data_IF_212640728266
#
_entry.id   IF_212640728266
#
_cell.length_a   1.000
_cell.length_b   1.000
_cell.length_c   1.000
_cell.angle_alpha   90.00
_cell.angle_beta   90.00
_cell.angle_gamma   90.00
#
_symmetry.space_group_name_H-M   'P 1'
#
loop_
_entity.id
_entity.type
_entity.pdbx_description
1 polymer ?
#
# COMPACT_ATOMS: atom_id res chain seq x y z
N UNK A 1 -9.07 -0.52 -37.74
CA UNK A 1 -9.88 0.00 -36.52
C UNK A 1 -11.22 -0.41 -36.48
N UNK A 2 -12.06 -0.54 -35.52
CA UNK A 2 -13.44 -1.10 -35.79
C UNK A 2 -14.21 0.33 -35.15
N UNK A 3 -14.82 0.29 -35.74
CA UNK A 3 -16.16 1.44 -35.15
C UNK A 3 -16.31 1.46 -33.69
N UNK A 4 -16.41 0.42 -33.15
CA UNK A 4 -16.70 0.47 -31.61
C UNK A 4 -15.46 0.85 -30.90
N UNK A 5 -13.69 1.07 -31.48
CA UNK A 5 -12.84 1.53 -30.69
C UNK A 5 -12.98 3.44 -31.08
N UNK A 6 -13.97 3.94 -32.08
CA UNK A 6 -14.11 5.22 -32.17
C UNK A 6 -15.04 5.77 -31.36
N UNK A 7 -15.81 4.75 -30.87
CA UNK A 7 -17.38 5.15 -30.19
C UNK A 7 -17.06 5.40 -28.73
N UNK A 8 -15.94 4.20 -27.77
CA UNK A 8 -15.37 4.11 -26.73
C UNK A 8 -14.62 5.03 -26.32
N UNK A 9 -15.03 6.70 -26.86
CA UNK A 9 -13.97 7.72 -26.64
C UNK A 9 -14.04 8.20 -24.98
N UNK A 10 -14.71 7.42 -24.01
CA UNK A 10 -15.87 7.93 -22.85
C UNK A 10 -14.71 6.80 -22.06
N UNK A 11 -13.98 7.52 -21.23
CA UNK A 11 -13.72 6.36 -19.80
C UNK A 11 -13.90 6.12 -19.18
N UNK A 12 -15.23 7.09 -18.59
CA UNK A 12 -16.04 6.94 -17.47
C UNK A 12 -16.98 6.13 -17.84
N UNK A 13 -17.36 5.12 -19.04
CA UNK A 13 -18.33 4.28 -18.79
C UNK A 13 -17.69 3.01 -19.27
N UNK A 14 -16.26 2.89 -18.50
CA UNK A 14 -15.51 1.63 -17.99
C UNK A 14 -15.12 1.56 -16.71
N UNK A 15 -15.70 2.67 -15.82
CA UNK A 15 -15.71 2.75 -14.71
C UNK A 15 -16.83 1.72 -14.13
N UNK A 16 -16.12 1.28 -12.96
CA UNK A 16 -17.35 0.40 -11.85
C UNK A 16 -18.51 1.07 -11.64
N UNK A 17 -19.71 0.32 -11.10
CA UNK A 17 -20.75 1.33 -10.63
C UNK A 17 -20.28 1.86 -9.46
N UNK A 18 -19.64 1.32 -8.38
CA UNK A 18 -19.21 2.08 -7.27
C UNK A 18 -18.41 3.32 -7.62
N UNK A 19 -17.54 3.33 -8.34
CA UNK A 19 -16.91 4.36 -8.95
C UNK A 19 -17.67 5.62 -9.52
N UNK A 20 -18.54 5.03 -10.49
CA UNK A 20 -19.40 6.10 -10.36
C UNK A 20 -20.55 6.39 -10.06
N UNK A 21 -20.31 5.88 -8.76
CA UNK A 21 -21.59 6.20 -7.91
C UNK A 21 -20.86 7.80 -7.08
N UNK A 22 -19.50 7.31 -6.58
CA UNK A 22 -18.79 8.07 -5.88
C UNK A 22 -18.30 8.94 -6.76
N UNK A 23 -18.17 9.48 -7.80
CA UNK A 23 -18.03 10.58 -8.95
C UNK A 23 -19.40 11.17 -8.87
N UNK A 24 -20.48 11.07 -8.57
CA UNK A 24 -21.63 11.84 -8.84
C UNK A 24 -22.08 12.18 -7.49
N UNK A 25 -21.77 11.20 -6.52
CA UNK A 25 -22.02 11.81 -5.18
C UNK A 25 -21.07 11.24 -4.24
N UNK A 26 -19.69 12.19 -3.87
CA UNK A 26 -18.69 11.99 -3.28
C UNK A 26 -18.89 12.13 -1.75
N UNK A 27 -18.23 11.24 -1.01
CA UNK A 27 -19.07 11.59 0.94
C UNK A 27 -17.56 12.57 1.35
N UNK A 28 -16.64 12.64 0.63
CA UNK A 28 -15.28 12.94 1.50
C UNK A 28 -14.69 14.04 1.28
N UNK A 29 -15.79 14.87 -0.02
CA UNK A 29 -15.11 16.31 -0.51
C UNK A 29 -15.73 17.31 0.08
N UNK A 30 -14.18 18.36 0.33
CA UNK A 30 -14.49 19.27 1.65
C UNK A 30 -13.15 19.71 1.73
N UNK A 31 -12.67 20.54 3.45
CA UNK A 31 -11.91 20.70 3.79
C UNK A 31 -12.11 20.94 5.18
N UNK A 32 -11.31 21.18 5.81
CA UNK A 32 -10.93 21.15 7.43
C UNK A 32 -9.83 22.69 7.63
N UNK A 33 -10.53 23.61 8.54
CA UNK A 33 -9.58 24.69 8.96
C UNK A 33 -8.52 24.81 10.33
N UNK A 34 -8.18 25.04 10.37
CA UNK A 34 -6.80 25.48 11.84
C UNK A 34 -7.73 25.42 13.21
N UNK A 35 -8.75 25.96 12.85
CA UNK A 35 -9.53 26.28 14.27
C UNK A 35 -10.25 24.88 14.67
N UNK A 36 -11.02 24.31 13.46
CA UNK A 36 -11.62 23.04 13.72
C UNK A 36 -10.76 21.80 14.21
N UNK A 37 -9.46 21.48 13.76
CA UNK A 37 -8.37 21.38 14.35
C UNK A 37 -8.22 21.44 15.76
N UNK A 38 -7.83 22.16 15.93
CA UNK A 38 -7.45 23.11 17.37
C UNK A 38 -8.50 23.04 18.24
N UNK A 39 -10.00 23.12 17.86
CA UNK A 39 -11.47 23.25 18.76
C UNK A 39 -10.70 21.40 19.42
N UNK A 40 -10.46 20.16 18.36
CA UNK A 40 -10.84 18.74 18.77
C UNK A 40 -9.54 18.63 19.50
N UNK A 41 -8.46 19.57 19.73
CA UNK A 41 -6.91 19.17 20.20
C UNK A 41 -6.35 17.86 18.96
N UNK A 42 -6.50 18.28 18.14
CA UNK A 42 -5.96 17.27 16.90
C UNK A 42 -5.25 17.70 15.99
N UNK A 43 -4.66 17.40 14.62
CA UNK A 43 -3.42 18.03 13.82
C UNK A 43 -4.41 17.97 12.96
N UNK A 44 -4.01 18.83 12.06
CA UNK A 44 -4.75 19.54 10.58
C UNK A 44 -3.10 19.08 9.96
N UNK A 45 -3.30 18.24 8.57
CA UNK A 45 -2.75 17.87 7.61
C UNK A 45 -3.60 18.50 6.74
N UNK A 46 -2.48 19.43 5.84
CA UNK A 46 -3.11 19.76 4.22
C UNK A 46 -1.89 19.67 3.32
N UNK A 47 -2.36 18.82 2.03
CA UNK A 47 -1.08 18.90 1.27
C UNK A 47 -2.03 19.14 -0.17
N UNK A 48 -1.26 19.81 -1.17
CA UNK A 48 -1.86 19.84 -2.81
C UNK A 48 -0.85 18.40 -3.61
N UNK A 49 -1.18 18.43 -4.36
CA UNK A 49 -0.51 17.56 -4.74
C UNK A 49 -1.11 17.87 -6.92
N UNK A 50 0.14 17.60 -7.55
CA UNK A 50 -0.67 18.41 -8.90
C UNK A 50 -0.52 20.11 -8.99
N UNK A 51 -1.14 20.19 -10.92
CA UNK A 51 -1.46 21.31 -11.31
C UNK A 51 -2.27 21.49 -11.40
N UNK A 52 -3.55 22.73 -11.80
CA UNK A 52 -4.37 23.04 -12.53
C UNK A 52 -3.99 23.59 -13.98
N UNK A 53 -2.77 23.77 -14.25
CA UNK A 53 -1.86 23.72 -15.36
C UNK A 53 -1.77 22.61 -15.97
N UNK A 54 -1.38 21.57 -15.32
CA UNK A 54 -1.67 20.02 -15.81
C UNK A 54 -2.56 19.38 -16.01
N UNK A 55 -4.02 20.39 -15.57
CA UNK A 55 -5.28 19.91 -15.86
C UNK A 55 -5.54 19.00 -14.52
N UNK A 56 -5.03 18.46 -13.73
CA UNK A 56 -5.26 17.79 -12.43
C UNK A 56 -4.48 18.34 -11.01
N UNK A 57 -5.17 18.62 -10.05
CA UNK A 57 -5.00 19.38 -8.33
C UNK A 57 -5.95 18.49 -7.47
N UNK A 58 -4.99 18.10 -6.57
CA UNK A 58 -5.77 17.45 -5.34
C UNK A 58 -5.50 18.42 -4.29
N UNK A 59 -6.02 18.93 -3.62
CA UNK A 59 -5.84 18.86 -2.14
C UNK A 59 -6.73 17.84 -1.10
N UNK A 60 -5.40 17.73 -0.64
CA UNK A 60 -6.06 16.45 0.67
C UNK A 60 -6.11 16.82 2.17
N UNK A 61 -6.73 16.62 2.96
CA UNK A 61 -6.95 17.18 4.20
C UNK A 61 -7.51 16.19 5.57
N UNK A 62 -6.37 16.14 6.53
CA UNK A 62 -6.34 14.85 7.24
C UNK A 62 -6.60 15.78 8.67
N UNK A 63 -7.45 15.01 9.72
CA UNK A 63 -7.28 15.41 10.85
C UNK A 63 -6.89 14.26 11.87
N UNK A 64 -5.99 14.17 12.04
CA UNK A 64 -4.56 13.03 12.85
C UNK A 64 -5.23 13.49 14.28
N UNK A 65 -4.65 12.45 15.18
CA UNK A 65 -4.62 11.95 16.60
C UNK A 65 -3.01 12.38 16.93
N UNK A 66 -2.76 13.59 18.05
CA UNK A 66 -1.77 13.69 18.08
C UNK A 66 -0.73 12.54 18.94
N UNK A 67 -1.82 11.78 19.91
CA UNK A 67 -1.03 10.82 20.70
C UNK A 67 -0.61 9.67 19.74
N UNK A 68 -1.05 8.90 18.51
CA UNK A 68 -1.41 7.33 18.46
C UNK A 68 -1.16 7.66 16.36
N UNK A 69 -1.45 9.22 15.96
CA UNK A 69 -1.31 8.63 14.28
C UNK A 69 -2.35 8.83 13.52
N UNK A 70 -3.46 8.50 14.30
CA UNK A 70 -4.61 7.62 13.90
C UNK A 70 -5.19 8.72 13.14
N UNK A 71 -5.67 8.38 11.75
CA UNK A 71 -6.21 9.86 10.90
C UNK A 71 -7.82 9.50 11.23
N UNK A 72 -8.50 10.56 12.23
CA UNK A 72 -9.62 10.36 12.33
C UNK A 72 -10.79 10.73 11.37
N UNK A 73 -10.22 11.57 10.42
CA UNK A 73 -11.20 12.18 9.21
C UNK A 73 -10.39 12.59 7.88
N UNK A 74 -10.99 12.28 7.13
CA UNK A 74 -10.53 13.09 5.86
C UNK A 74 -11.01 13.14 5.20
N UNK A 75 -10.77 14.75 4.25
CA UNK A 75 -11.56 15.25 2.74
C UNK A 75 -10.45 15.44 2.04
N UNK A 76 -10.83 15.63 1.19
CA UNK A 76 -10.16 15.94 -0.30
C UNK A 76 -10.99 17.53 -0.94
N UNK A 77 -10.53 18.26 -1.87
CA UNK A 77 -10.98 18.92 -3.26
C UNK A 77 -10.11 18.55 -3.97
N UNK A 78 -10.96 18.35 -5.18
CA UNK A 78 -10.19 18.07 -6.60
C UNK A 78 -10.49 18.46 -7.46
N UNK A 79 -9.64 19.26 -8.71
CA UNK A 79 -9.79 19.93 -9.97
C UNK A 79 -9.13 18.77 -11.06
N UNK A 80 -9.90 18.66 -12.32
CA UNK A 80 -9.38 18.04 -12.99
C UNK A 80 -10.58 16.66 -13.74
N UNK A 81 -9.84 15.61 -14.05
CA UNK A 81 -10.61 14.25 -14.71
C UNK A 81 -11.59 13.69 -13.08
N UNK A 82 -13.09 13.22 -13.67
CA UNK A 82 -13.68 13.03 -12.43
C UNK A 82 -12.94 11.29 -12.09
N UNK A 83 -12.45 10.55 -12.28
CA UNK A 83 -11.21 9.85 -11.70
C UNK A 83 -10.75 9.80 -10.68
N UNK A 84 -10.32 11.12 -10.56
CA UNK A 84 -9.78 11.47 -9.76
C UNK A 84 -10.93 12.20 -8.33
N UNK A 85 -11.87 12.32 -8.47
CA UNK A 85 -12.96 12.84 -7.26
C UNK A 85 -13.04 11.43 -6.82
N UNK A 86 -13.63 10.31 -7.52
CA UNK A 86 -14.04 8.90 -7.15
C UNK A 86 -13.31 7.94 -6.74
N UNK A 87 -12.10 7.90 -7.02
CA UNK A 87 -10.50 7.34 -6.22
C UNK A 87 -10.31 8.05 -5.29
N UNK A 88 -10.23 9.47 -4.99
CA UNK A 88 -9.75 9.56 -3.90
C UNK A 88 -10.83 9.96 -2.68
N UNK A 89 -12.12 9.96 -3.05
CA UNK A 89 -13.36 9.89 -2.32
C UNK A 89 -13.06 8.29 -1.68
N UNK A 90 -12.91 7.20 -2.42
CA UNK A 90 -12.44 5.50 -2.20
C UNK A 90 -11.21 5.76 -1.12
N UNK A 91 -10.20 6.43 -1.19
CA UNK A 91 -8.84 6.36 -0.93
C UNK A 91 -9.39 6.90 0.27
N UNK A 92 -10.18 8.07 0.71
CA UNK A 92 -10.07 8.82 2.24
C UNK A 92 -11.03 8.00 2.96
N UNK A 93 -12.12 6.98 2.40
CA UNK A 93 -12.72 6.23 3.26
C UNK A 93 -11.48 4.78 3.96
N UNK A 94 -10.51 4.74 2.95
CA UNK A 94 -9.64 3.43 3.16
C UNK A 94 -9.16 3.77 4.27
N UNK A 95 -8.10 4.91 4.64
CA UNK A 95 -7.30 5.48 4.99
C UNK A 95 -7.68 6.23 6.74
N UNK A 96 -9.00 6.41 6.95
CA UNK A 96 -10.14 6.87 7.91
C UNK A 96 -9.93 5.55 9.27
N UNK A 97 -9.53 5.93 10.26
CA UNK A 97 -9.34 4.83 11.13
C UNK A 97 -8.04 4.27 11.20
N UNK A 98 -7.11 4.34 10.12
CA UNK A 98 -6.12 3.73 10.03
C UNK A 98 -4.81 5.38 10.29
N UNK A 99 -3.32 4.67 11.48
CA UNK A 99 -2.39 5.41 11.21
C UNK A 99 -1.85 5.77 9.83
N UNK A 100 -1.09 7.23 10.54
CA UNK A 100 -0.64 7.85 9.32
C UNK A 100 0.79 7.16 8.22
N UNK A 101 1.30 5.68 8.83
CA UNK A 101 2.05 5.02 7.93
C UNK A 101 1.58 3.88 7.13
N UNK A 102 0.45 3.30 8.11
CA UNK A 102 -0.72 2.81 7.53
C UNK A 102 -1.29 3.25 6.00
N UNK A 103 -1.55 4.23 6.49
CA UNK A 103 -2.15 5.18 5.47
C UNK A 103 -1.13 5.51 4.14
N UNK A 104 0.30 5.70 4.41
CA UNK A 104 1.76 5.58 3.25
C UNK A 104 1.70 4.40 2.79
N UNK A 105 1.20 3.18 2.87
CA UNK A 105 1.24 1.72 2.55
C UNK A 105 0.25 2.00 1.40
N UNK A 106 -0.69 2.52 1.10
CA UNK A 106 -1.73 2.70 0.10
C UNK A 106 -1.14 2.07 -0.81
N UNK A 107 -2.08 1.04 -1.59
CA UNK A 107 -2.03 0.82 -3.17
C UNK A 107 -2.80 1.16 -3.82
N UNK A 108 -2.42 1.24 -5.19
CA UNK A 108 -3.28 1.26 -5.97
C UNK A 108 -4.34 0.10 -6.06
N UNK A 109 -3.95 -1.20 -6.14
CA UNK A 109 -4.77 -2.54 -5.80
C UNK A 109 -5.69 -2.61 -4.95
N UNK A 110 -5.73 -1.83 -3.24
CA UNK A 110 -6.22 -1.36 -2.75
C UNK A 110 -7.63 -0.61 -2.79
N UNK A 111 -6.98 0.42 -3.49
CA UNK A 111 -7.99 1.43 -3.92
C UNK A 111 -9.15 0.35 -5.79
N UNK A 112 -8.22 -0.38 -6.06
CA UNK A 112 -8.69 -0.78 -6.92
C UNK A 112 -9.81 -2.21 -6.57
N UNK A 113 -9.91 -2.74 -5.66
CA UNK A 113 -10.27 -3.88 -5.13
C UNK A 113 -11.62 -3.17 -4.73
N UNK A 114 -11.27 -1.81 -3.55
CA UNK A 114 -12.63 -1.61 -2.54
C UNK A 114 -13.67 -0.51 -3.76
N UNK A 115 -13.44 -0.42 -4.59
CA UNK A 115 -13.78 0.58 -6.02
C UNK A 115 -14.32 -0.55 -6.98
N UNK A 116 -14.10 -2.06 -6.70
CA UNK A 116 -14.32 -3.45 -7.45
C UNK A 116 -16.01 -3.61 -7.10
N UNK A 117 -17.40 -3.84 -8.26
CA UNK A 117 -18.26 -4.21 -8.60
C UNK A 117 -18.37 -5.88 -7.71
N UNK A 118 -17.20 -6.58 -8.71
CA UNK A 118 -17.12 -8.07 -8.81
C UNK A 118 -15.71 -8.28 -8.75
N UNK A 119 -15.27 -8.99 -8.48
CA UNK A 119 -13.84 -9.43 -8.57
C UNK A 119 -13.01 -9.83 -9.35
N UNK A 120 -13.62 -10.35 -10.47
CA UNK A 120 -12.74 -10.10 -11.93
C UNK A 120 -13.26 -9.41 -12.58
N UNK A 121 -13.56 -8.02 -12.07
CA UNK A 121 -13.82 -6.74 -12.73
C UNK A 121 -12.79 -4.92 -12.73
N UNK A 122 -11.96 -4.87 -13.39
CA UNK A 122 -11.11 -3.80 -12.87
C UNK A 122 -12.14 -2.66 -13.22
N UNK A 123 -12.13 -1.84 -12.11
CA UNK A 123 -12.89 -0.73 -11.54
C UNK A 123 -12.28 -0.13 -12.57
N UNK A 124 -10.97 0.27 -12.36
CA UNK A 124 -10.47 1.58 -13.37
C UNK A 124 -9.97 0.90 -14.80
N UNK A 125 -10.10 1.83 -16.24
CA UNK A 125 -8.99 1.08 -17.47
C UNK A 125 -7.78 2.11 -17.02
N UNK A 126 -6.65 1.52 -17.32
CA UNK A 126 -5.39 1.31 -17.24
C UNK A 126 -4.98 3.19 -17.44
N UNK A 127 -5.80 3.84 -18.38
CA UNK A 127 -5.10 4.95 -18.61
C UNK A 127 -5.81 6.15 -17.52
N UNK A 128 -6.12 5.91 -16.37
CA UNK A 128 -6.86 6.35 -15.38
C UNK A 128 -4.91 6.10 -13.90
N UNK A 129 -4.32 5.70 -14.45
CA UNK A 129 -3.40 4.91 -13.25
C UNK A 129 -2.61 6.30 -12.87
N UNK A 130 -2.39 7.19 -13.81
CA UNK A 130 -1.46 8.56 -13.53
C UNK A 130 -2.46 9.00 -12.62
N UNK A 131 -3.82 9.42 -12.61
CA UNK A 131 -4.31 9.78 -11.61
C UNK A 131 -4.42 9.17 -9.66
N UNK A 132 -4.20 7.89 -10.17
CA UNK A 132 -4.11 6.91 -8.72
C UNK A 132 -2.94 7.18 -8.02
N UNK A 133 -1.96 7.31 -8.87
CA UNK A 133 -0.24 7.97 -8.50
C UNK A 133 -0.20 9.11 -7.88
N UNK A 134 -1.13 10.18 -8.16
CA UNK A 134 -1.41 11.52 -7.96
C UNK A 134 -2.12 11.47 -6.53
N UNK A 135 -2.82 10.88 -6.37
CA UNK A 135 -3.40 10.60 -4.79
C UNK A 135 -2.53 9.67 -4.07
N UNK A 136 -1.93 8.67 -4.65
CA UNK A 136 -0.98 8.28 -3.38
C UNK A 136 0.15 8.88 -3.13
N UNK A 137 0.71 9.83 -4.24
CA UNK A 137 1.39 10.83 -3.70
C UNK A 137 1.06 11.96 -2.80
N UNK A 138 0.39 12.23 -3.24
CA UNK A 138 -0.75 13.40 -2.26
C UNK A 138 -0.53 12.81 -0.76
N UNK A 139 -0.82 10.91 -0.39
CA UNK A 139 -1.22 10.44 0.87
C UNK A 139 0.25 10.07 1.41
N UNK A 140 1.48 10.03 0.44
CA UNK A 140 2.57 9.77 1.39
C UNK A 140 3.26 10.88 1.54
N UNK A 141 3.15 12.47 0.61
CA UNK A 141 3.24 13.32 1.50
C UNK A 141 2.46 14.08 2.98
N UNK A 142 1.45 13.92 2.94
CA UNK A 142 0.30 14.00 4.41
C UNK A 142 1.11 13.37 5.16
N UNK A 143 1.65 12.05 4.72
CA UNK A 143 2.16 10.73 6.13
C UNK A 143 3.39 11.19 6.49
N UNK A 144 4.55 12.12 5.44
CA UNK A 144 5.80 12.75 5.65
C UNK A 144 5.44 13.77 6.70
N UNK A 145 4.22 14.70 6.91
CA UNK A 145 3.84 15.38 7.95
C UNK A 145 3.67 14.80 9.51
N UNK A 146 3.17 13.61 9.02
CA UNK A 146 3.21 13.02 10.66
C UNK A 146 3.95 12.18 11.10
N UNK A 147 5.43 12.20 10.85
CA UNK A 147 6.44 11.84 11.03
C UNK A 147 6.89 11.91 12.57
N UNK A 148 6.60 13.08 13.13
CA UNK A 148 6.88 12.97 14.77
C UNK A 148 5.38 12.77 15.55
N UNK A 149 4.70 12.05 14.84
CA UNK A 149 3.60 11.85 15.53
C UNK A 149 4.06 10.82 16.50
N UNK A 150 4.03 10.11 17.54
CA UNK A 150 4.37 8.42 18.28
C UNK A 150 3.10 7.40 17.23
N UNK A 151 3.76 6.43 17.57
CA UNK A 151 2.60 5.50 17.30
C UNK A 151 1.65 4.97 18.60
N UNK A 152 0.58 4.05 18.35
CA UNK A 152 -0.07 3.50 19.42
C UNK A 152 0.56 2.70 20.39
N UNK A 153 0.96 2.50 21.60
CA UNK A 153 2.00 1.32 22.07
C UNK A 153 1.90 0.38 21.58
N UNK A 154 0.61 -0.09 21.08
CA UNK A 154 0.71 -1.53 20.39
C UNK A 154 0.88 -1.90 18.75
N UNK A 155 0.82 -0.69 18.31
CA UNK A 155 1.03 -0.08 16.77
C UNK A 155 2.68 -1.08 16.78
N UNK A 156 2.89 -2.23 15.76
CA UNK A 156 3.91 -2.42 15.19
C UNK A 156 4.03 -2.41 13.77
N UNK A 157 5.08 -0.85 13.39
CA UNK A 157 5.89 -1.33 11.87
C UNK A 157 5.61 -2.57 11.29
N UNK A 158 4.90 -2.67 9.92
CA UNK A 158 5.09 -3.86 8.75
C UNK A 158 6.58 -4.32 8.70
N UNK A 159 7.49 -3.01 8.49
CA UNK A 159 8.62 -3.10 8.46
C UNK A 159 9.93 -2.33 9.31
N UNK A 160 10.55 -3.24 10.20
CA UNK A 160 11.58 -2.01 10.96
C UNK A 160 12.03 -1.18 10.48
N UNK A 161 11.73 0.35 11.30
CA UNK A 161 12.59 1.44 10.81
C UNK A 161 13.33 1.17 10.70
N UNK A 162 14.63 0.42 11.76
CA UNK A 162 16.00 0.00 12.02
C UNK A 162 16.24 -1.58 11.70
N UNK A 163 16.60 -1.37 9.82
CA UNK A 163 17.09 -2.85 10.00
C UNK A 163 18.18 -3.12 10.47
N UNK A 164 18.63 -2.58 11.36
CA UNK A 164 20.57 -2.60 11.77
C UNK A 164 20.23 -4.02 12.85
N UNK A 165 18.85 -4.32 13.52
CA UNK A 165 18.75 -4.88 14.54
C UNK A 165 18.34 -6.32 14.61
N UNK A 166 17.88 -6.71 13.57
CA UNK A 166 17.60 -8.31 13.20
C UNK A 166 18.88 -8.97 13.48
N UNK A 167 19.04 -9.32 14.46
CA UNK A 167 20.38 -10.43 15.02
C UNK A 167 19.68 -11.42 15.30
N UNK A 168 20.56 -12.48 14.62
CA UNK A 168 20.40 -14.26 14.81
C UNK A 168 21.74 -14.79 13.71
N UNK A 169 21.95 -15.96 14.73
CA UNK A 169 22.80 -17.35 14.57
C UNK A 169 22.67 -17.86 13.55
N UNK A 170 21.44 -17.51 12.93
CA UNK A 170 21.11 -19.18 12.12
C UNK A 170 20.38 -19.88 12.88
N UNK A 171 19.61 -20.75 11.89
CA UNK A 171 18.94 -22.17 12.09
C UNK A 171 20.28 -22.96 12.66
N UNK A 172 20.17 -23.64 13.75
CA UNK A 172 21.21 -24.48 14.27
C UNK A 172 21.05 -25.68 12.94
N UNK A 173 22.16 -26.13 12.73
CA UNK A 173 22.14 -27.53 11.94
C UNK A 173 21.64 -27.15 10.40
N UNK A 174 21.04 -26.32 10.14
CA UNK A 174 20.61 -25.76 8.85
C UNK A 174 21.66 -26.83 7.40
N UNK A 175 22.53 -26.64 7.66
CA UNK A 175 23.41 -27.74 6.46
C UNK A 175 22.80 -28.73 5.91
N UNK A 176 22.29 -29.39 7.71
CA UNK A 176 22.39 -31.01 7.61
C UNK A 176 20.74 -31.68 7.45
N UNK A 177 20.16 -29.92 7.28
CA UNK A 177 18.26 -30.70 7.08
C UNK A 177 18.56 -30.66 5.49
N UNK A 178 17.51 -32.29 5.30
CA UNK A 178 16.92 -32.55 3.96
C UNK A 178 15.69 -31.30 3.73
N UNK A 179 15.98 -31.31 2.41
CA UNK A 179 15.29 -29.81 1.73
C UNK A 179 13.60 -29.92 2.04
N UNK A 180 12.96 -30.86 2.67
CA UNK A 180 11.54 -30.87 2.96
C UNK A 180 11.56 -30.35 4.30
N UNK A 181 12.60 -30.57 5.00
CA UNK A 181 12.82 -29.64 6.86
C UNK A 181 13.42 -28.53 6.33
N UNK A 182 13.98 -27.78 5.70
CA UNK A 182 14.16 -26.69 5.02
C UNK A 182 13.14 -25.75 5.02
N UNK A 183 12.21 -26.07 4.12
CA UNK A 183 11.38 -25.70 3.24
C UNK A 183 10.39 -25.59 4.36
N UNK A 184 9.64 -26.19 5.77
CA UNK A 184 9.55 -26.55 6.75
C UNK A 184 9.72 -25.05 8.04
N UNK A 185 11.49 -25.31 8.00
CA UNK A 185 12.15 -24.23 8.84
C UNK A 185 11.80 -22.85 7.75
N UNK A 186 11.79 -22.72 6.56
CA UNK A 186 11.77 -21.39 5.82
C UNK A 186 9.65 -21.10 6.18
N UNK A 187 8.97 -21.68 6.16
CA UNK A 187 7.70 -21.56 6.15
C UNK A 187 7.15 -21.03 7.61
N UNK A 188 7.66 -21.64 8.56
CA UNK A 188 7.79 -21.11 9.79
C UNK A 188 8.65 -19.78 10.36
N UNK A 189 9.56 -19.14 9.79
CA UNK A 189 9.83 -18.30 10.20
C UNK A 189 8.66 -17.08 9.22
N UNK A 190 8.76 -17.42 8.13
CA UNK A 190 7.75 -16.38 7.27
C UNK A 190 6.40 -16.39 8.06
N UNK A 191 5.87 -17.59 8.72
CA UNK A 191 4.89 -17.43 9.70
C UNK A 191 4.87 -16.51 10.29
N UNK A 192 5.67 -16.58 11.14
CA UNK A 192 5.93 -16.14 12.66
C UNK A 192 6.56 -14.62 12.71
N UNK A 193 7.39 -14.24 11.56
CA UNK A 193 8.46 -13.04 11.39
C UNK A 193 7.66 -11.93 9.98
N UNK A 194 7.50 -12.81 9.34
CA UNK A 194 7.31 -11.81 7.91
C UNK A 194 5.65 -11.75 7.85
N UNK A 195 5.09 -12.96 7.54
CA UNK A 195 3.95 -12.80 7.45
C UNK A 195 2.51 -12.25 8.43
N UNK A 196 2.58 -12.03 9.47
CA UNK A 196 2.30 -10.68 10.16
C UNK A 196 2.00 -9.67 9.92
N UNK A 197 2.85 -8.93 9.43
CA UNK A 197 3.69 -8.10 8.91
C UNK A 197 3.15 -7.16 7.98
N UNK A 198 2.97 -8.23 6.85
CA UNK A 198 2.70 -8.28 5.34
C UNK A 198 1.53 -7.77 5.32
N UNK A 199 0.37 -9.23 5.97
CA UNK A 199 -0.61 -9.27 6.04
C UNK A 199 -1.61 -7.86 6.54
N UNK A 200 -0.86 -6.85 7.43
CA UNK A 200 -1.73 -5.45 7.62
C UNK A 200 -1.72 -4.97 6.56
N UNK A 201 -1.02 -5.22 5.68
CA UNK A 201 -1.27 -4.27 4.43
C UNK A 201 -2.22 -4.98 2.99
N UNK A 202 -2.40 -5.80 3.53
CA UNK A 202 -3.61 -6.89 2.96
C UNK A 202 -2.50 -7.96 1.61
N UNK A 203 -1.22 -7.73 1.85
CA UNK A 203 -0.50 -8.20 1.26
C UNK A 203 -0.01 -9.93 1.73
N UNK A 204 0.56 -10.61 1.13
CA UNK A 204 1.01 -11.94 1.19
C UNK A 204 2.36 -12.69 0.68
N UNK A 205 3.08 -13.27 0.56
CA UNK A 205 4.15 -13.71 0.10
C UNK A 205 4.27 -15.52 0.86
N UNK A 206 4.79 -16.13 -0.67
CA UNK A 206 4.78 -17.44 -0.52
C UNK A 206 6.15 -17.78 -0.74
N UNK A 207 6.64 -19.31 -0.39
CA UNK A 207 7.92 -19.93 -0.98
C UNK A 207 7.31 -20.76 -2.40
N UNK A 208 8.10 -20.38 -3.65
CA UNK A 208 7.94 -21.32 -4.48
C UNK A 208 9.04 -22.03 -4.42
N UNK A 209 10.44 -21.91 -4.21
CA UNK A 209 11.22 -23.26 -4.53
C UNK A 209 12.59 -22.58 -3.41
N UNK A 210 13.58 -23.57 -2.96
CA UNK A 210 15.07 -23.42 -2.58
C UNK A 210 15.62 -23.77 -3.63
N UNK A 211 16.50 -23.06 -4.02
CA UNK A 211 17.42 -23.54 -5.21
C UNK A 211 19.08 -23.51 -4.45
N UNK A 212 19.54 -24.96 -4.75
CA UNK A 212 20.76 -25.70 -4.63
C UNK A 212 21.07 -24.97 -2.71
N UNK A 213 19.83 -24.73 -1.96
CA UNK A 213 20.73 -24.55 -0.76
C UNK A 213 21.16 -22.95 -0.68
N UNK A 214 20.86 -22.03 -1.46
CA UNK A 214 21.56 -20.91 -1.63
C UNK A 214 20.50 -19.59 -2.25
N UNK A 215 19.55 -20.04 -3.05
CA UNK A 215 18.25 -18.83 -3.34
C UNK A 215 16.82 -19.28 -2.96
N UNK A 216 16.49 -18.49 -2.25
CA UNK A 216 14.89 -18.94 -1.85
C UNK A 216 14.08 -18.16 -3.29
N UNK A 217 13.26 -18.57 -3.53
CA UNK A 217 12.47 -18.02 -4.85
C UNK A 217 11.00 -18.02 -3.66
N UNK A 218 10.51 -16.19 -3.87
CA UNK A 218 9.52 -16.20 -3.38
C UNK A 218 8.34 -15.78 -4.27
N UNK A 219 6.93 -15.60 -3.62
CA UNK A 219 6.18 -14.98 -4.92
C UNK A 219 5.19 -13.72 -4.38
N UNK A 220 5.01 -13.17 -4.38
CA UNK A 220 4.51 -11.86 -3.76
C UNK A 220 2.60 -12.21 -4.12
N UNK A 221 1.72 -11.79 -3.01
CA UNK A 221 0.56 -12.11 -3.05
C UNK A 221 -0.34 -10.38 -2.66
N UNK A 222 -1.34 -10.54 -3.31
CA UNK A 222 -2.14 -9.45 -2.88
C UNK A 222 -1.73 -7.94 -2.79
N UNK A 223 -1.51 -6.82 -2.32
CA UNK A 223 -1.01 -5.74 -2.75
C UNK A 223 0.60 -5.43 -2.92
N UNK A 224 1.35 -6.40 -2.39
CA UNK A 224 2.88 -6.71 -2.45
C UNK A 224 2.98 -7.06 -3.97
N UNK A 225 2.32 -7.28 -4.48
CA UNK A 225 2.02 -7.98 -6.49
C UNK A 225 2.63 -5.99 -6.79
N UNK A 226 1.87 -5.30 -6.62
CA UNK A 226 1.92 -3.66 -7.56
C UNK A 226 2.42 -2.60 -7.63
N UNK A 227 3.71 -2.50 -5.82
CA UNK A 227 3.66 -1.53 -5.42
C UNK A 227 5.24 -1.33 -5.37
N UNK A 228 5.91 -1.09 -6.18
CA UNK A 228 7.66 -0.83 -6.76
C UNK A 228 8.37 -0.49 -5.52
N UNK A 229 8.11 0.14 -4.61
CA UNK A 229 9.10 0.79 -3.59
C UNK A 229 8.63 0.22 -2.60
N UNK A 230 7.56 -1.02 -2.14
CA UNK A 230 7.49 -1.59 -1.56
C UNK A 230 7.99 -2.80 -1.77
N UNK A 231 8.05 -3.25 -2.94
CA UNK A 231 8.73 -4.40 -3.56
C UNK A 231 10.24 -4.52 -2.90
N UNK A 232 10.99 -3.33 -2.75
CA UNK A 232 12.55 -3.14 -2.51
C UNK A 232 12.47 -3.28 -0.92
N UNK A 233 11.64 -2.68 -0.08
CA UNK A 233 11.96 -2.59 1.06
C UNK A 233 11.41 -3.83 2.12
N UNK A 234 9.72 -4.59 1.53
CA UNK A 234 9.69 -5.58 2.05
C UNK A 234 10.76 -7.03 1.47
N UNK A 235 11.18 -7.20 -0.07
CA UNK A 235 12.12 -7.72 -0.11
C UNK A 235 13.82 -7.95 0.83
N UNK A 236 13.70 -6.21 1.02
CA UNK A 236 14.98 -6.58 2.16
C UNK A 236 15.09 -6.81 3.36
N UNK A 237 13.70 -6.59 4.06
CA UNK A 237 13.24 -6.98 5.49
C UNK A 237 13.59 -8.64 5.39
N UNK A 238 12.26 -9.39 4.05
CA UNK A 238 12.50 -10.48 4.27
C UNK A 238 13.61 -11.17 4.01
N UNK A 239 14.53 -10.61 3.37
CA UNK A 239 15.97 -11.05 3.37
C UNK A 239 17.03 -11.15 4.08
N UNK A 240 17.18 -10.06 5.61
CA UNK A 240 17.69 -10.18 6.39
C UNK A 240 16.89 -10.56 7.38
N UNK A 241 15.58 -11.43 7.66
CA UNK A 241 14.69 -11.99 8.49
C UNK A 241 15.88 -13.53 8.22
N UNK A 242 15.69 -13.43 7.01
CA UNK A 242 16.06 -15.06 6.36
C UNK A 242 17.46 -15.15 7.13
N UNK A 243 18.25 -14.41 6.56
CA UNK A 243 19.63 -14.47 7.30
C UNK A 243 19.57 -14.40 8.20
N UNK A 244 19.23 -13.89 8.83
CA UNK A 244 19.58 -13.45 10.14
C UNK A 244 18.82 -15.14 11.25
N UNK A 245 17.19 -15.68 11.17
CA UNK A 245 16.99 -16.70 11.27
C UNK A 245 17.04 -18.19 10.72
N UNK A 246 17.58 -18.22 9.75
CA UNK A 246 18.18 -19.39 8.56
C UNK A 246 18.89 -19.53 8.34
N UNK A 247 19.61 -18.93 7.71
CA UNK A 247 21.31 -19.26 7.20
C UNK A 247 21.88 -17.39 6.35
N UNK A 248 23.05 -16.91 6.84
CA UNK A 248 23.60 -15.72 6.49
C UNK A 248 23.86 -15.91 4.98
N UNK A 249 23.28 -16.67 4.38
CA UNK A 249 24.48 -17.26 3.25
C UNK A 249 23.05 -17.48 2.02
N UNK A 250 22.36 -17.40 2.25
CA UNK A 250 20.77 -17.25 1.75
C UNK A 250 20.02 -16.06 1.07
N UNK A 251 19.79 -16.35 -0.58
CA UNK A 251 19.48 -14.91 -0.69
C UNK A 251 18.14 -15.18 -1.43
N UNK A 252 17.36 -14.18 -1.31
CA UNK A 252 15.72 -13.98 -1.72
C UNK A 252 15.95 -13.69 -2.79
N UNK A 253 14.80 -14.62 -3.56
CA UNK A 253 14.53 -13.92 -5.24
C UNK A 253 13.28 -13.70 -5.34
N UNK A 254 12.88 -12.43 -5.37
CA UNK A 254 11.31 -12.48 -6.04
C UNK A 254 11.13 -12.90 -7.21
N UNK A 255 10.06 -14.37 -7.27
CA UNK A 255 9.35 -14.08 -9.12
C UNK A 255 8.88 -13.27 -9.57
N UNK A 256 9.26 -12.45 -10.71
CA UNK A 256 8.70 -11.75 -11.45
C UNK A 256 8.19 -12.33 -12.24
N UNK A 257 7.37 -13.73 -12.58
CA UNK A 257 6.72 -14.02 -13.57
C UNK A 257 5.34 -13.89 -12.61
N UNK A 258 4.79 -12.65 -12.98
CA UNK A 258 3.31 -12.82 -12.40
C UNK A 258 3.26 -10.89 -11.71
N UNK A 259 4.29 -10.38 -12.06
CA UNK A 259 4.00 -9.02 -11.61
C UNK A 259 3.92 -8.44 -12.69
N UNK A 260 2.67 -7.50 -12.31
CA UNK A 260 2.42 -6.44 -13.89
C UNK A 260 3.34 -5.51 -13.77
N UNK A 261 4.77 -5.34 -14.23
CA UNK A 261 5.86 -4.27 -14.51
C UNK A 261 5.22 -3.17 -15.71
#
# INVERSE_FOLDING_TARGET
>A
MSLESLLNTFTWTRFSKKIMQRIMQPRNVGFFTEEQAYDRGIRLVAIKEGSIKDGNELALYWLVDKEDGIIIDAKFKATGQSILIGATDVACDLIVGKNYDQARRMSTDLIEKEAQDKHDKESFPKETYPHLNLILSAIEKAAEQCMDIPFAINYETPVPNDLSVIDGEGYPGWKDLPLRKKLEVIEEVLDKDIRPYIALDNGGVTVLNLIQDKELVIAYQGSCTSCYSSIGTTLSYIQQVIRAKVDPNLTVVPNLDGLDL
#
